data_IF_381717172165
#
_entry.id   IF_381717172165
#
_cell.length_a   1.000
_cell.length_b   1.000
_cell.length_c   1.000
_cell.angle_alpha   90.00
_cell.angle_beta   90.00
_cell.angle_gamma   90.00
#
_symmetry.space_group_name_H-M   'P 1'
#
loop_
_entity.id
_entity.type
_entity.pdbx_description
1 polymer ?
#
# COMPACT_ATOMS: atom_id res chain seq x y z
N UNK A 1 14.22 -4.34 -23.12
CA UNK A 1 13.48 -3.50 -21.96
C UNK A 1 13.52 -4.05 -20.68
N UNK A 2 13.99 -2.84 -19.72
CA UNK A 2 13.84 -3.94 -18.49
C UNK A 2 12.31 -4.17 -17.84
N UNK A 3 12.45 -4.83 -17.09
CA UNK A 3 11.11 -5.72 -16.09
C UNK A 3 10.88 -4.76 -15.16
N UNK A 4 9.72 -4.41 -14.88
CA UNK A 4 9.06 -3.29 -13.99
C UNK A 4 9.17 -3.92 -12.88
N UNK A 5 9.04 -3.38 -11.83
CA UNK A 5 8.43 -4.00 -10.37
C UNK A 5 6.78 -2.72 -10.62
N UNK A 6 5.77 -3.96 -10.70
CA UNK A 6 4.41 -3.40 -10.52
C UNK A 6 3.83 -3.27 -9.17
N UNK A 7 3.40 -1.83 -8.79
CA UNK A 7 3.09 -1.79 -7.37
C UNK A 7 1.52 -1.82 -7.51
N UNK A 8 0.48 -2.51 -7.31
CA UNK A 8 -1.22 -2.25 -7.21
C UNK A 8 -1.83 -1.97 -5.72
N UNK A 9 -2.32 -1.16 -5.86
CA UNK A 9 -3.46 -0.19 -5.04
C UNK A 9 -4.89 0.05 -5.05
N UNK A 10 -6.01 0.37 -4.39
CA UNK A 10 -6.86 1.15 -4.80
C UNK A 10 -7.31 2.18 -5.26
N UNK A 11 -6.13 2.72 -4.76
CA UNK A 11 -5.63 4.26 -4.68
C UNK A 11 -4.25 4.79 -4.64
N UNK A 12 -4.37 6.25 -4.09
CA UNK A 12 -3.09 6.80 -4.24
C UNK A 12 -2.07 6.17 -2.80
N UNK A 13 -2.57 5.78 -2.10
CA UNK A 13 -2.11 5.61 -0.50
C UNK A 13 -0.73 3.99 -0.93
N UNK A 14 -0.95 3.21 -1.99
CA UNK A 14 0.15 2.34 -2.34
C UNK A 14 0.91 3.48 -2.77
N UNK A 15 1.92 4.57 -3.08
CA UNK A 15 2.49 4.97 -3.00
C UNK A 15 3.47 5.35 -1.57
N UNK A 16 3.04 5.54 -0.42
CA UNK A 16 3.80 4.83 0.66
C UNK A 16 4.58 3.79 0.56
N UNK A 17 4.12 2.76 0.44
CA UNK A 17 4.84 1.48 0.11
C UNK A 17 6.15 1.97 -0.77
N UNK A 18 5.80 2.11 -2.47
CA UNK A 18 6.34 2.56 -3.60
C UNK A 18 7.65 3.54 -3.22
N UNK A 19 7.27 4.14 -2.03
CA UNK A 19 8.32 5.40 -1.90
C UNK A 19 9.62 4.65 -1.21
N UNK A 20 9.09 3.39 -0.16
CA UNK A 20 10.16 2.52 0.44
C UNK A 20 10.62 1.45 -0.18
N UNK A 21 10.14 1.48 -0.95
CA UNK A 21 10.69 -0.24 -2.44
C UNK A 21 12.00 0.84 -2.85
N UNK A 22 11.37 2.07 -3.37
CA UNK A 22 12.71 2.90 -4.38
C UNK A 22 13.75 3.30 -3.60
N UNK A 23 13.68 3.40 -2.15
CA UNK A 23 14.65 3.50 -1.29
C UNK A 23 15.98 2.88 -1.57
N UNK A 24 14.94 1.54 -1.37
CA UNK A 24 15.84 0.23 -1.57
C UNK A 24 16.12 -0.13 -2.84
N UNK A 25 15.86 0.47 -4.01
CA UNK A 25 15.79 -0.11 -5.36
C UNK A 25 15.82 1.07 -6.31
N UNK A 26 16.82 2.18 -6.09
CA UNK A 26 16.24 3.71 -6.75
C UNK A 26 16.23 4.09 -8.23
N UNK A 27 17.13 2.73 -8.68
CA UNK A 27 16.70 2.65 -10.51
C UNK A 27 16.39 1.64 -11.04
N UNK A 28 15.34 1.05 -10.30
CA UNK A 28 14.07 0.00 -11.10
C UNK A 28 13.62 1.06 -11.89
N UNK A 29 13.03 0.31 -12.80
CA UNK A 29 11.66 0.65 -13.38
C UNK A 29 10.63 0.59 -12.68
N UNK A 30 9.76 1.24 -12.61
CA UNK A 30 7.86 1.29 -11.91
C UNK A 30 6.81 1.58 -12.47
N UNK A 31 6.00 0.59 -12.63
CA UNK A 31 4.55 0.75 -13.19
C UNK A 31 3.63 0.67 -11.49
N UNK A 32 3.18 1.73 -11.03
CA UNK A 32 2.25 1.67 -10.18
C UNK A 32 0.48 2.05 -10.74
N UNK A 33 0.15 1.15 -10.48
CA UNK A 33 -1.10 0.93 -10.96
C UNK A 33 -2.42 0.97 -9.70
N UNK A 34 -3.37 1.95 -9.64
CA UNK A 34 -4.50 2.17 -8.85
C UNK A 34 -5.89 2.54 -9.18
N UNK A 35 -6.47 1.02 -9.09
CA UNK A 35 -8.34 1.60 -8.89
C UNK A 35 -8.78 2.25 -8.40
N UNK A 36 -8.67 3.22 -8.86
CA UNK A 36 -9.44 4.55 -7.99
C UNK A 36 -10.89 4.63 -8.72
N UNK A 37 -11.75 3.98 -9.88
CA UNK A 37 -12.89 3.13 -10.16
C UNK A 37 -14.03 2.88 -8.69
N UNK A 38 -12.72 1.77 -8.35
CA UNK A 38 -13.83 0.71 -7.18
C UNK A 38 -13.47 1.64 -5.72
N UNK A 39 -12.82 2.51 -5.34
CA UNK A 39 -11.98 3.18 -4.28
C UNK A 39 -13.36 3.42 -3.05
N UNK A 40 -13.46 3.19 -1.90
CA UNK A 40 -12.59 2.30 -1.11
C UNK A 40 -12.79 0.94 -1.26
N UNK A 41 -11.80 0.32 -1.61
CA UNK A 41 -11.81 -1.47 -1.41
C UNK A 41 -12.41 -2.13 -0.06
N UNK A 42 -12.64 -1.06 0.81
CA UNK A 42 -13.25 -1.73 2.31
C UNK A 42 -14.10 -1.67 2.49
N UNK A 43 -15.05 -1.65 1.38
CA UNK A 43 -17.15 -1.55 1.35
C UNK A 43 -16.86 -2.47 0.11
N UNK A 44 -16.21 -3.03 -0.15
CA UNK A 44 -16.21 -3.54 -1.77
C UNK A 44 -16.59 -5.22 -1.46
N UNK A 45 -17.42 -6.23 -1.84
CA UNK A 45 -18.26 -7.44 -2.22
C UNK A 45 -16.70 -8.07 -2.03
N UNK A 46 -16.44 -9.66 -1.72
CA UNK A 46 -15.11 -10.04 -1.78
C UNK A 46 -14.72 -10.95 -3.26
N UNK A 47 -16.19 -11.35 -4.18
CA UNK A 47 -15.43 -11.93 -5.42
C UNK A 47 -15.55 -10.57 -6.06
N UNK A 48 -16.17 -9.41 -5.74
CA UNK A 48 -16.13 -8.70 -7.02
C UNK A 48 -14.71 -7.52 -7.00
N UNK A 49 -14.33 -7.89 -5.75
CA UNK A 49 -12.72 -7.10 -5.52
C UNK A 49 -11.66 -8.11 -5.70
N UNK A 50 -11.41 -9.36 -6.02
CA UNK A 50 -10.99 -10.58 -6.36
C UNK A 50 -10.79 -10.23 -7.71
N UNK A 51 -11.68 -10.42 -8.36
CA UNK A 51 -11.82 -11.36 -9.83
C UNK A 51 -11.50 -9.61 -10.49
N UNK A 52 -11.81 -8.12 -10.24
CA UNK A 52 -11.41 -7.00 -10.77
C UNK A 52 -9.69 -6.64 -10.77
N UNK A 53 -9.12 -7.45 -9.38
CA UNK A 53 -8.34 -6.90 -9.02
C UNK A 53 -7.14 -8.15 -9.87
N UNK A 54 -7.52 -9.49 -9.93
CA UNK A 54 -6.81 -10.41 -11.13
C UNK A 54 -7.04 -9.68 -12.52
N UNK A 55 -8.21 -9.16 -12.66
CA UNK A 55 -8.26 -8.58 -14.46
C UNK A 55 -7.09 -7.83 -14.62
N UNK A 56 -7.18 -6.59 -13.59
CA UNK A 56 -6.03 -5.61 -13.79
C UNK A 56 -4.88 -5.93 -13.98
N UNK A 57 -4.46 -6.63 -12.64
CA UNK A 57 -2.93 -7.12 -12.72
C UNK A 57 -2.71 -7.58 -13.27
N UNK A 58 -3.25 -8.92 -13.95
CA UNK A 58 -2.81 -10.02 -14.85
C UNK A 58 -2.40 -8.81 -16.43
N UNK A 59 -3.58 -8.23 -17.20
CA UNK A 59 -3.21 -7.50 -18.12
C UNK A 59 -2.05 -6.24 -18.02
N UNK A 60 -1.94 -5.96 -16.96
CA UNK A 60 -0.76 -5.27 -16.93
C UNK A 60 0.43 -5.67 -16.58
N UNK A 61 0.84 -6.71 -15.98
CA UNK A 61 1.63 -8.06 -15.90
C UNK A 61 2.10 -8.11 -17.40
N UNK A 62 0.97 -8.82 -18.03
CA UNK A 62 1.17 -8.99 -19.71
C UNK A 62 1.81 -7.86 -20.65
N UNK A 63 1.23 -6.49 -20.49
CA UNK A 63 1.66 -5.32 -21.28
C UNK A 63 3.19 -4.89 -20.81
N UNK A 64 3.15 -4.94 -19.28
CA UNK A 64 4.75 -4.38 -18.80
C UNK A 64 5.76 -5.57 -19.14
N UNK A 65 5.36 -6.82 -19.52
CA UNK A 65 6.60 -7.52 -18.67
C UNK A 65 7.26 -7.81 -17.51
N UNK A 66 6.16 -6.94 -16.46
CA UNK A 66 6.36 -6.93 -14.92
C UNK A 66 7.63 -7.71 -14.14
N UNK A 67 8.49 -7.84 -13.58
CA UNK A 67 9.22 -9.06 -12.62
C UNK A 67 8.70 -9.53 -11.58
N UNK A 68 7.65 -8.57 -11.01
CA UNK A 68 7.28 -8.93 -9.50
C UNK A 68 6.25 -8.13 -9.70
N UNK A 69 5.16 -8.42 -8.84
CA UNK A 69 3.61 -7.67 -8.60
C UNK A 69 3.78 -7.44 -6.97
N UNK A 70 3.79 -6.37 -6.30
CA UNK A 70 3.46 -5.49 -5.34
C UNK A 70 1.66 -5.32 -4.92
N UNK A 71 1.08 -6.28 -4.18
CA UNK A 71 0.28 -5.58 -3.55
C UNK A 71 -0.07 -4.77 -2.59
N UNK A 72 0.11 -3.59 -3.20
CA UNK A 72 0.06 -2.66 -1.65
C UNK A 72 -1.05 -2.24 -0.81
N UNK A 73 -2.07 -2.67 -1.32
CA UNK A 73 -3.30 -2.74 -0.64
C UNK A 73 -3.59 -3.60 0.41
N UNK A 74 -4.22 -3.15 1.68
CA UNK A 74 -3.85 -3.91 2.89
C UNK A 74 -5.17 -4.56 2.51
N UNK A 75 -6.51 -4.08 2.86
CA UNK A 75 -7.25 -4.85 2.07
C UNK A 75 -7.13 -5.70 0.85
N UNK A 76 -6.82 -5.53 -0.12
CA UNK A 76 -6.66 -6.76 -1.61
C UNK A 76 -5.69 -7.87 -1.04
N UNK A 77 -4.84 -7.60 -0.34
CA UNK A 77 -3.91 -8.46 0.64
C UNK A 77 -4.11 -9.57 1.56
N UNK A 78 -5.69 -9.05 1.81
CA UNK A 78 -6.38 -10.19 2.47
C UNK A 78 -6.97 -11.67 1.75
N UNK A 79 -7.14 -11.02 0.58
CA UNK A 79 -8.12 -11.91 -0.25
C UNK A 79 -7.36 -12.06 -1.72
N UNK A 80 -6.81 -11.33 -2.51
CA UNK A 80 -6.45 -11.59 -3.52
C UNK A 80 -5.16 -12.32 -3.65
N UNK A 81 -3.91 -12.17 -2.86
CA UNK A 81 -3.22 -12.92 -2.93
C UNK A 81 -2.78 -14.49 -3.58
N UNK A 82 -3.94 -15.58 -3.14
CA UNK A 82 -3.93 -16.91 -3.41
C UNK A 82 -4.54 -16.90 -5.26
N UNK A 83 -5.64 -16.30 -5.83
CA UNK A 83 -5.93 -15.89 -7.00
C UNK A 83 -4.65 -15.65 -8.10
N UNK A 84 -3.91 -13.92 -7.23
CA UNK A 84 -2.55 -13.67 -8.30
C UNK A 84 -1.87 -14.48 -8.36
N UNK A 85 -1.33 -15.53 -7.75
CA UNK A 85 -0.41 -16.35 -7.13
C UNK A 85 -1.02 -17.82 -8.13
N UNK A 86 -2.22 -17.91 -8.44
CA UNK A 86 -2.59 -18.97 -9.45
C UNK A 86 -2.67 -18.51 -11.04
N UNK A 87 -2.49 -17.03 -11.21
CA UNK A 87 -2.61 -16.85 -12.53
C UNK A 87 -1.12 -16.21 -13.04
N UNK A 88 -0.33 -16.16 -11.84
CA UNK A 88 0.99 -15.24 -12.48
C UNK A 88 2.28 -16.62 -12.39
N UNK A 89 2.73 -16.13 -13.13
CA UNK A 89 4.58 -17.23 -13.18
C UNK A 89 5.08 -16.02 -12.32
N UNK A 90 5.12 -15.05 -11.82
CA UNK A 90 6.33 -14.26 -11.07
C UNK A 90 5.66 -13.92 -9.69
N UNK A 91 6.96 -13.62 -9.21
CA UNK A 91 6.83 -13.24 -7.03
C UNK A 91 5.29 -12.27 -7.34
N UNK A 92 4.61 -12.38 -6.05
CA UNK A 92 3.41 -11.81 -5.92
C UNK A 92 3.91 -11.39 -4.15
N UNK A 93 4.01 -10.16 -3.90
CA UNK A 93 4.00 -9.37 -2.32
C UNK A 93 2.98 -9.19 -1.91
N UNK A 94 2.59 -9.31 -1.05
CA UNK A 94 1.47 -8.11 -0.55
C UNK A 94 1.81 -8.04 1.19
N UNK A 95 0.90 -7.03 1.56
CA UNK A 95 1.13 -6.21 2.25
C UNK A 95 0.25 -7.09 4.04
N UNK A 96 0.89 -7.16 4.64
CA UNK A 96 0.72 -7.74 5.85
C UNK A 96 0.98 -6.58 7.25
N UNK A 97 -0.39 -6.65 7.94
CA UNK A 97 -0.30 -5.39 9.11
C UNK A 97 0.85 -5.89 9.79
N UNK A 98 1.60 -4.57 10.78
CA UNK A 98 2.54 -5.00 11.03
C UNK A 98 2.26 -5.04 12.96
N UNK A 99 1.36 -6.27 13.54
CA UNK A 99 1.01 -6.43 14.14
C UNK A 99 2.27 -7.26 15.09
N UNK A 100 3.29 -8.56 14.22
CA UNK A 100 4.25 -9.07 14.89
C UNK A 100 5.25 -7.91 15.54
N UNK A 101 5.63 -7.33 15.00
CA UNK A 101 6.90 -5.65 15.34
C UNK A 101 6.02 -4.99 16.61
N UNK A 102 4.41 -4.64 16.29
CA UNK A 102 4.21 -3.91 17.18
C UNK A 102 3.87 -4.30 18.86
N UNK A 103 3.42 -5.78 18.81
CA UNK A 103 3.48 -6.86 20.00
C UNK A 103 4.76 -7.07 20.48
N UNK A 104 6.04 -6.65 19.69
CA UNK A 104 7.20 -6.55 20.41
C UNK A 104 7.79 -5.21 20.89
N UNK A 105 7.51 -4.17 20.43
CA UNK A 105 7.69 -2.80 20.41
C UNK A 105 6.75 -2.61 21.83
N UNK A 106 5.34 -2.64 22.11
CA UNK A 106 4.34 -2.48 23.14
C UNK A 106 4.72 -2.44 24.44
N UNK A 107 4.90 -1.68 25.29
CA UNK A 107 5.30 -1.71 26.85
C UNK A 107 3.96 -1.96 27.38
N UNK A 108 2.94 -1.53 27.02
CA UNK A 108 1.84 -1.51 28.10
C UNK A 108 1.32 -2.71 27.50
N UNK A 109 1.59 -3.44 26.53
CA UNK A 109 0.59 -4.67 25.69
C UNK A 109 -0.60 -4.30 25.74
N UNK A 110 -1.15 -2.86 24.89
CA UNK A 110 -1.83 -2.33 24.51
C UNK A 110 -2.05 -1.63 23.02
N UNK A 111 -1.94 -2.53 22.14
CA UNK A 111 -1.82 -2.13 20.47
C UNK A 111 -3.10 -1.76 20.02
N UNK A 112 -3.01 -0.96 18.57
CA UNK A 112 -3.81 -0.96 17.91
C UNK A 112 -4.19 -1.29 16.69
N UNK A 113 -4.91 -1.43 16.10
CA UNK A 113 -5.04 -1.68 14.50
C UNK A 113 -5.93 -0.57 14.04
N UNK A 114 -5.73 0.56 13.29
CA UNK A 114 -6.15 1.06 12.20
C UNK A 114 -6.34 0.60 10.91
N UNK A 115 -7.26 0.46 10.13
CA UNK A 115 -7.27 0.09 9.13
C UNK A 115 -9.05 0.16 8.51
N UNK A 116 -9.38 -0.23 7.10
CA UNK A 116 -10.50 -0.11 7.09
C UNK A 116 -11.49 -1.45 7.28
N UNK A 117 -12.69 -0.89 7.47
CA UNK A 117 -13.99 -1.87 8.08
C UNK A 117 -13.33 -3.47 7.32
N UNK A 118 -13.26 -3.47 5.65
CA UNK A 118 -13.10 -4.83 5.36
C UNK A 118 -11.85 -5.57 5.95
N UNK A 119 -10.92 -4.90 6.16
CA UNK A 119 -9.32 -5.54 6.76
C UNK A 119 -9.71 -5.61 8.37
N UNK A 120 -10.27 -5.13 9.06
CA UNK A 120 -10.50 -5.28 10.80
C UNK A 120 -11.15 -6.82 10.55
N UNK A 121 -12.49 -6.78 9.80
CA UNK A 121 -13.53 -8.07 9.77
C UNK A 121 -12.57 -8.96 9.25
N UNK A 122 -11.68 -8.92 8.32
CA UNK A 122 -11.06 -10.72 8.08
C UNK A 122 -10.57 -11.81 9.16
N UNK A 123 -10.91 -12.67 8.72
CA UNK A 123 -10.58 -13.74 9.43
C UNK A 123 -8.61 -13.72 9.25
N UNK A 124 -8.06 -13.94 8.08
CA UNK A 124 -6.80 -13.43 8.31
C UNK A 124 -6.35 -12.18 8.90
N UNK A 125 -6.94 -11.49 9.56
CA UNK A 125 -5.91 -10.20 10.83
C UNK A 125 -6.10 -11.03 11.69
N UNK A 126 -7.43 -11.62 12.32
CA UNK A 126 -7.60 -12.13 13.61
C UNK A 126 -6.48 -13.42 13.41
N UNK A 127 -6.45 -14.24 12.27
CA UNK A 127 -5.49 -15.17 12.54
C UNK A 127 -3.90 -14.06 12.98
N UNK A 128 -3.55 -13.08 12.19
CA UNK A 128 -2.39 -12.58 12.63
C UNK A 128 -1.89 -12.18 14.39
N UNK A 129 -2.82 -11.76 14.79
CA UNK A 129 -3.55 -11.36 15.78
C UNK A 129 -2.95 -12.26 16.79
N UNK A 130 -3.93 -13.32 16.62
CA UNK A 130 -3.73 -14.89 17.36
C UNK A 130 -2.45 -15.12 17.62
N UNK A 131 -1.77 -15.28 16.29
CA UNK A 131 -0.27 -16.22 16.13
C UNK A 131 0.79 -15.28 16.59
N UNK A 132 0.96 -13.91 16.72
CA UNK A 132 1.75 -12.63 16.83
C UNK A 132 1.09 -11.68 18.08
N UNK A 133 0.17 -11.86 18.95
CA UNK A 133 -0.15 -10.78 19.55
C UNK A 133 -0.75 -11.33 21.08
N UNK A 134 -0.70 -12.83 20.94
CA UNK A 134 -1.86 -13.47 21.79
C UNK A 134 -1.77 -12.75 23.53
N UNK A 135 -0.44 -11.89 23.62
CA UNK A 135 -0.02 -11.57 25.28
C UNK A 135 -0.24 -10.03 25.00
N UNK A 136 -1.11 -9.44 24.17
CA UNK A 136 -1.24 -8.13 23.74
C UNK A 136 -2.90 -7.81 23.66
N UNK A 137 -3.63 -7.02 24.51
CA UNK A 137 -4.55 -6.42 24.24
C UNK A 137 -4.57 -5.88 22.79
N UNK A 138 -5.57 -6.53 21.80
CA UNK A 138 -5.31 -5.36 20.50
C UNK A 138 -6.68 -5.36 20.22
N UNK A 139 -6.88 -3.77 20.05
CA UNK A 139 -8.14 -3.03 19.57
C UNK A 139 -8.25 -2.86 18.55
N UNK A 140 -9.53 -2.54 17.44
CA UNK A 140 -9.62 -3.04 16.07
C UNK A 140 -10.00 -1.47 15.87
N UNK A 141 -9.54 -0.66 15.15
CA UNK A 141 -10.21 0.28 14.77
C UNK A 141 -10.66 0.62 12.96
N UNK A 142 -11.91 0.44 12.79
CA UNK A 142 -12.58 0.20 11.05
C UNK A 142 -12.41 1.68 10.73
N UNK A 143 -11.87 2.84 9.79
CA UNK A 143 -12.44 3.60 8.94
C UNK A 143 -11.95 3.73 7.70
N UNK A 144 -13.32 3.76 6.92
CA UNK A 144 -13.23 4.03 5.60
C UNK A 144 -13.14 5.63 5.43
N UNK A 145 -13.55 6.41 6.21
CA UNK A 145 -13.86 7.61 5.89
C UNK A 145 -12.78 8.45 6.01
N UNK A 146 -11.36 7.86 6.91
CA UNK A 146 -9.91 8.53 6.47
C UNK A 146 -9.45 7.92 5.39
N UNK A 147 -9.76 6.67 4.91
CA UNK A 147 -8.73 6.83 3.16
C UNK A 147 -9.39 8.09 2.39
N UNK A 148 -10.79 8.55 2.25
CA UNK A 148 -11.06 9.93 1.71
C UNK A 148 -10.41 10.90 2.29
N UNK A 149 -10.31 11.09 3.66
CA UNK A 149 -9.53 12.06 4.21
C UNK A 149 -8.26 12.36 3.23
N UNK A 150 -7.73 11.15 3.35
CA UNK A 150 -6.21 11.06 2.92
C UNK A 150 -6.23 11.32 1.27
N UNK A 151 -6.80 10.50 0.68
CA UNK A 151 -7.03 10.93 -1.03
C UNK A 151 -7.48 12.76 -0.96
N UNK A 152 -8.27 12.66 -0.32
CA UNK A 152 -8.31 14.87 -0.64
C UNK A 152 -7.08 15.38 -0.49
N UNK A 153 -7.11 15.35 0.94
CA UNK A 153 -5.54 15.79 1.27
C UNK A 153 -4.52 15.82 0.05
N UNK A 154 -4.27 14.99 -0.07
CA UNK A 154 -3.29 14.80 -1.54
C UNK A 154 -3.33 15.14 -2.89
N UNK A 155 -5.05 15.25 -3.09
CA UNK A 155 -5.20 16.28 -3.89
C UNK A 155 -5.23 17.34 -4.00
N UNK A 156 -5.50 18.63 -2.83
CA UNK A 156 -6.00 19.46 -2.35
C UNK A 156 -4.72 20.36 -1.71
N UNK A 157 -3.89 19.28 -0.87
CA UNK A 157 -2.94 19.90 0.45
C UNK A 157 -3.95 20.37 1.64
N UNK A 158 -5.28 20.11 1.78
CA UNK A 158 -6.09 20.18 2.86
C UNK A 158 -6.38 19.36 3.62
N UNK A 159 -6.57 18.83 5.01
CA UNK A 159 -6.70 17.81 6.25
C UNK A 159 -8.34 18.73 6.74
N UNK A 160 -9.28 18.67 7.09
CA UNK A 160 -9.79 18.55 8.13
C UNK A 160 -9.31 17.84 9.61
N UNK A 161 -8.88 18.53 10.49
CA UNK A 161 -8.14 18.33 11.49
C UNK A 161 -9.05 18.41 12.56
N UNK A 162 -10.57 18.81 12.75
CA UNK A 162 -11.32 18.65 13.73
C UNK A 162 -12.32 17.55 13.33
N UNK A 163 -12.42 16.87 11.90
CA UNK A 163 -13.10 15.57 11.67
C UNK A 163 -11.36 14.18 12.16
N UNK A 164 -10.61 14.91 11.95
CA UNK A 164 -9.77 13.56 11.62
C UNK A 164 -10.04 13.68 13.70
N UNK A 165 -9.66 14.41 14.28
CA UNK A 165 -9.58 14.69 16.01
C UNK A 165 -10.80 13.49 16.60
N UNK A 166 -12.22 13.82 16.02
CA UNK A 166 -13.37 12.98 16.11
C UNK A 166 -13.13 11.58 15.47
N UNK A 167 -12.40 11.18 14.56
CA UNK A 167 -12.40 9.66 14.13
C UNK A 167 -11.18 9.17 15.28
N UNK A 168 -10.54 9.87 15.74
CA UNK A 168 -9.40 9.17 16.75
C UNK A 168 -9.96 9.25 18.05
N UNK A 169 -10.99 9.79 18.14
CA UNK A 169 -11.05 9.91 19.77
C UNK A 169 -11.60 8.35 20.47
N UNK A 170 -12.28 7.43 19.66
CA UNK A 170 -11.79 6.00 20.23
C UNK A 170 -10.33 5.76 20.42
N UNK A 171 -9.27 5.97 19.45
CA UNK A 171 -8.34 5.81 19.25
C UNK A 171 -7.36 6.10 20.91
N UNK A 172 -8.00 7.42 21.27
CA UNK A 172 -7.12 8.21 22.24
C UNK A 172 -7.53 7.26 23.43
N UNK A 173 -9.01 6.73 23.60
CA UNK A 173 -9.87 6.61 24.79
C UNK A 173 -9.09 5.25 25.12
N UNK A 174 -8.48 4.42 23.87
CA UNK A 174 -7.79 3.45 23.84
C UNK A 174 -6.70 3.41 25.01
N UNK A 175 -6.17 4.33 25.06
CA UNK A 175 -4.96 3.97 26.25
C UNK A 175 -3.53 3.61 25.44
N UNK A 176 -3.30 3.32 24.16
CA UNK A 176 -2.63 2.03 23.57
C UNK A 176 -1.06 2.59 23.63
N UNK A 177 0.08 2.44 23.51
CA UNK A 177 0.97 2.68 23.41
C UNK A 177 1.87 2.58 21.72
N UNK A 178 0.97 1.62 20.79
CA UNK A 178 1.61 1.76 19.62
C UNK A 178 0.01 1.22 18.79
N UNK A 179 0.19 1.88 17.60
CA UNK A 179 -1.09 1.96 16.45
C UNK A 179 -0.32 1.67 15.36
N UNK A 180 -1.05 0.33 14.71
CA UNK A 180 -0.32 -0.35 13.31
C UNK A 180 -1.44 0.05 12.26
N UNK A 181 -1.11 1.02 11.39
CA UNK A 181 -1.57 1.64 10.37
C UNK A 181 -1.51 0.76 9.22
N UNK A 182 -2.63 0.06 9.45
CA UNK A 182 -3.05 -1.17 8.61
C UNK A 182 -4.02 -1.36 7.41
N UNK A 183 -3.71 0.81 6.96
CA UNK A 183 -3.98 0.87 5.52
C UNK A 183 -2.83 1.89 4.54
N UNK A 184 -3.04 1.63 3.56
CA UNK A 184 -1.99 2.18 2.76
C UNK A 184 -1.90 3.82 2.83
N UNK A 185 -3.04 4.05 3.08
CA UNK A 185 -3.55 5.74 3.25
C UNK A 185 -2.94 5.96 4.31
N UNK A 186 -2.91 5.61 5.40
CA UNK A 186 -2.82 6.54 6.91
C UNK A 186 -1.31 6.63 7.10
N UNK A 187 -0.18 6.20 6.16
CA UNK A 187 1.32 6.60 6.91
C UNK A 187 1.38 8.16 5.63
N UNK A 188 0.43 8.37 4.90
CA UNK A 188 0.65 9.79 3.90
C UNK A 188 -0.20 11.10 5.02
N UNK A 189 -0.85 10.29 5.71
CA UNK A 189 -1.41 11.04 7.07
C UNK A 189 -0.95 11.19 8.12
N UNK A 190 0.29 10.37 8.45
CA UNK A 190 1.03 9.79 9.74
C UNK A 190 1.43 11.32 10.56
N UNK A 191 1.81 12.69 10.09
CA UNK A 191 1.89 13.55 10.76
C UNK A 191 0.82 14.27 11.25
N UNK A 192 -0.44 14.25 10.92
CA UNK A 192 -2.04 14.82 11.67
C UNK A 192 -2.12 13.54 12.34
N UNK A 193 -2.38 12.24 11.88
CA UNK A 193 -2.52 11.40 13.06
C UNK A 193 -1.77 11.68 14.34
N UNK A 194 -0.51 11.98 14.20
CA UNK A 194 0.52 12.01 15.10
C UNK A 194 0.74 13.34 15.98
N UNK A 195 0.13 14.16 15.32
CA UNK A 195 -0.46 15.78 16.24
C UNK A 195 -2.02 15.42 16.65
N UNK A 196 -2.89 14.68 16.20
CA UNK A 196 -3.90 14.30 17.01
C UNK A 196 -3.64 13.45 18.04
N UNK A 197 -2.67 12.44 17.99
CA UNK A 197 -2.70 11.24 18.76
C UNK A 197 -1.87 11.48 19.90
N UNK A 198 -0.85 12.53 19.81
CA UNK A 198 0.04 12.96 20.62
C UNK A 198 1.75 11.94 20.49
N UNK A 199 2.72 12.24 21.30
CA UNK A 199 3.82 11.57 21.23
C UNK A 199 3.70 10.17 22.43
N UNK A 200 2.62 9.78 22.47
CA UNK A 200 2.55 9.14 23.74
C UNK A 200 2.18 7.77 22.76
N UNK A 201 1.77 7.56 21.81
CA UNK A 201 1.40 6.91 20.19
C UNK A 201 2.48 6.42 19.55
N UNK A 202 3.35 5.21 19.37
CA UNK A 202 4.24 4.87 18.53
C UNK A 202 3.18 4.68 17.38
N UNK A 203 3.45 5.23 16.06
CA UNK A 203 2.58 4.76 14.83
C UNK A 203 3.70 3.86 14.14
N UNK A 204 3.00 2.70 13.76
CA UNK A 204 3.76 2.15 12.95
C UNK A 204 2.82 1.23 11.62
N UNK A 205 3.91 1.48 10.11
CA UNK A 205 3.28 0.99 8.77
C UNK A 205 3.84 -0.46 8.87
N UNK A 206 3.95 -0.76 7.70
CA UNK A 206 5.04 -1.77 6.74
C UNK A 206 5.40 -1.90 5.53
N UNK A 207 5.30 -0.38 5.46
CA UNK A 207 6.30 -0.29 3.92
C UNK A 207 7.65 -0.90 4.47
N UNK A 208 8.11 -0.33 5.32
CA UNK A 208 10.14 -0.69 4.91
C UNK A 208 10.43 -2.50 5.03
N UNK A 209 9.33 -3.58 5.90
CA UNK A 209 9.18 -4.56 5.61
C UNK A 209 8.92 -5.18 4.87
N UNK A 210 7.58 -4.77 4.07
CA UNK A 210 7.60 -4.99 2.46
C UNK A 210 8.72 -4.99 1.34
N UNK A 211 9.62 -3.05 1.23
CA UNK A 211 11.03 -2.91 1.15
C UNK A 211 11.71 -4.18 0.88
N UNK A 212 12.15 -4.46 1.83
CA UNK A 212 12.99 -5.46 2.34
C UNK A 212 12.39 -6.58 1.65
N UNK A 213 11.20 -7.22 1.88
CA UNK A 213 11.20 -8.41 0.91
C UNK A 213 11.09 -8.84 -0.48
N UNK A 214 10.77 -7.52 -1.22
CA UNK A 214 10.95 -7.22 -2.09
C UNK A 214 12.24 -7.20 -2.65
N UNK A 215 13.16 -6.33 -2.10
CA UNK A 215 14.57 -6.92 -1.78
C UNK A 215 15.37 -8.16 -2.18
N UNK A 216 14.42 -8.86 -1.40
CA UNK A 216 15.20 -10.39 -0.96
C UNK A 216 14.78 -11.18 -1.91
N UNK A 217 13.38 -11.03 -2.60
CA UNK A 217 13.07 -11.92 -3.67
C UNK A 217 13.55 -11.96 -4.70
N UNK A 218 13.99 -10.51 -4.94
CA UNK A 218 14.44 -10.24 -6.93
C UNK A 218 15.76 -10.67 -6.27
N UNK A 219 16.68 -10.20 -5.43
CA UNK A 219 17.97 -11.02 -5.02
C UNK A 219 17.96 -12.65 -5.34
N UNK A 220 16.91 -13.44 -4.63
CA UNK A 220 16.96 -14.83 -4.65
C UNK A 220 16.87 -15.27 -6.05
N UNK A 221 16.05 -14.41 -7.24
CA UNK A 221 15.93 -14.96 -8.51
C UNK A 221 16.80 -14.18 -9.53
N UNK A 222 17.99 -13.60 -8.81
CA UNK A 222 19.02 -12.94 -9.66
C UNK A 222 18.45 -12.19 -10.59
N UNK A 223 17.33 -11.30 -10.31
CA UNK A 223 16.29 -10.28 -10.80
C UNK A 223 17.45 -8.73 -11.03
N UNK A 224 17.61 -8.89 -9.65
CA UNK A 224 19.07 -7.35 -9.01
C UNK A 224 19.78 -7.19 -10.08
N UNK A 225 20.65 -8.54 -10.17
CA UNK A 225 21.39 -8.41 -10.88
C UNK A 225 21.79 -7.84 -12.67
N UNK A 226 20.33 -8.56 -12.85
CA UNK A 226 19.94 -8.35 -14.64
C UNK A 226 19.77 -7.09 -14.71
N UNK A 227 19.02 -6.43 -13.33
CA UNK A 227 18.31 -4.82 -13.88
C UNK A 227 19.56 -3.74 -13.47
N UNK A 228 21.18 -3.94 -12.50
CA UNK A 228 22.11 -3.75 -12.79
C UNK A 228 23.04 -3.15 -14.12
N UNK A 229 22.89 -4.43 -14.88
CA UNK A 229 23.67 -4.55 -15.71
C UNK A 229 22.89 -3.81 -16.59
N UNK A 230 21.47 -3.72 -17.12
CA UNK A 230 20.69 -2.91 -18.04
C UNK A 230 20.98 -1.31 -17.44
N UNK A 231 20.74 -1.26 -16.05
CA UNK A 231 21.15 0.44 -15.50
C UNK A 231 22.10 1.08 -15.34
N UNK A 232 23.05 0.26 -15.48
CA UNK A 232 25.13 0.59 -16.14
C UNK A 232 24.61 1.02 -17.39
N UNK A 233 23.94 0.79 -18.43
CA UNK A 233 24.16 0.66 -19.32
C UNK A 233 22.89 2.25 -19.92
N UNK A 234 22.15 2.54 -18.82
CA UNK A 234 21.51 4.07 -19.25
C UNK A 234 21.86 4.58 -18.20
N UNK A 235 22.86 4.17 -17.40
CA UNK A 235 23.79 5.20 -16.91
C UNK A 235 24.05 6.53 -17.72
N UNK A 236 24.75 6.03 -18.82
CA UNK A 236 24.76 6.64 -19.91
C UNK A 236 23.82 7.51 -20.52
N UNK A 237 22.36 7.12 -20.27
CA UNK A 237 21.40 7.56 -21.68
C UNK A 237 19.79 8.29 -20.31
N UNK A 238 20.08 7.93 -18.85
CA UNK A 238 18.48 8.95 -18.15
C UNK A 238 18.14 7.69 -17.02
N UNK A 239 17.43 8.93 -16.42
CA UNK A 239 16.33 7.99 -15.55
C UNK A 239 15.64 6.73 -15.62
N UNK A 240 15.26 6.73 -14.49
CA UNK A 240 14.53 5.42 -14.35
C UNK A 240 12.85 5.60 -14.88
N UNK A 241 12.34 4.62 -15.30
CA UNK A 241 11.16 4.68 -16.05
C UNK A 241 9.86 4.22 -15.01
N UNK A 242 9.13 5.64 -14.79
CA UNK A 242 7.88 5.30 -13.88
C UNK A 242 6.62 5.90 -14.54
N UNK A 243 5.60 4.53 -14.70
CA UNK A 243 4.41 4.82 -15.49
C UNK A 243 3.28 4.81 -14.33
N UNK A 244 2.68 5.50 -14.48
CA UNK A 244 1.03 5.28 -13.69
C UNK A 244 0.21 4.56 -14.41
N UNK A 245 -0.80 4.13 -13.73
CA UNK A 245 -2.21 3.48 -14.20
C UNK A 245 -3.39 3.58 -13.52
N UNK A 246 -4.44 4.35 -14.01
CA UNK A 246 -5.54 4.44 -13.14
C UNK A 246 -7.06 4.07 -13.78
N UNK A 247 -7.95 3.77 -13.31
CA UNK A 247 -9.19 3.00 -13.55
C UNK A 247 -10.13 4.11 -14.30
N UNK A 248 -10.68 5.35 -13.01
CA UNK A 248 -11.34 6.30 -12.93
C UNK A 248 -11.57 6.89 -14.37
N UNK A 249 -12.43 7.46 -14.75
CA UNK A 249 -13.11 8.54 -15.96
C UNK A 249 -11.79 9.49 -15.92
N UNK A 250 -11.19 10.22 -14.92
CA UNK A 250 -11.00 11.47 -14.73
C UNK A 250 -10.14 11.24 -13.70
N UNK A 251 -9.14 11.81 -13.36
CA UNK A 251 -8.52 12.01 -12.04
C UNK A 251 -8.47 13.74 -11.94
N UNK A 252 -7.90 14.14 -10.85
CA UNK A 252 -7.98 15.26 -10.95
C UNK A 252 -6.38 15.98 -10.93
N UNK A 253 -6.35 17.65 -11.42
CA UNK A 253 -5.44 18.17 -11.26
C UNK A 253 -4.14 17.88 -10.18
N UNK A 254 -4.66 18.31 -8.95
CA UNK A 254 -3.79 17.97 -7.63
C UNK A 254 -3.25 16.68 -7.70
N UNK A 255 -4.32 15.75 -7.98
CA UNK A 255 -3.63 14.29 -8.29
C UNK A 255 -2.61 13.86 -8.94
N UNK A 256 -2.62 14.94 -10.73
CA UNK A 256 -1.95 14.77 -11.39
C UNK A 256 -0.52 15.16 -11.58
N UNK A 257 -0.78 16.11 -10.30
CA UNK A 257 0.62 16.86 -9.88
C UNK A 257 1.25 16.11 -8.78
N UNK A 258 0.77 15.86 -8.10
CA UNK A 258 1.39 14.59 -7.30
C UNK A 258 1.83 13.42 -8.09
N UNK A 259 1.13 12.86 -8.20
CA UNK A 259 2.20 12.01 -9.35
C UNK A 259 3.15 12.10 -9.81
N UNK A 260 3.20 13.81 -10.52
CA UNK A 260 4.82 14.15 -11.66
C UNK A 260 5.36 14.55 -10.23
N UNK A 261 5.50 15.15 -9.37
CA UNK A 261 6.08 15.04 -8.39
C UNK A 261 6.92 14.02 -7.65
N UNK A 262 5.72 12.76 -7.99
CA UNK A 262 6.50 11.85 -7.14
C UNK A 262 7.47 11.13 -8.46
N UNK A 263 7.75 11.80 -9.94
CA UNK A 263 8.73 11.01 -10.61
C UNK A 263 7.82 10.36 -11.94
N UNK A 264 6.43 10.18 -12.18
CA UNK A 264 5.70 9.75 -12.67
C UNK A 264 5.82 10.63 -14.32
N UNK A 265 6.54 10.24 -15.33
CA UNK A 265 6.56 10.38 -16.65
C UNK A 265 5.62 10.02 -17.41
N UNK A 266 4.66 9.17 -17.16
CA UNK A 266 3.44 8.72 -17.78
C UNK A 266 2.70 8.01 -17.00
N UNK A 267 0.80 8.91 -17.13
CA UNK A 267 0.24 8.68 -16.47
C UNK A 267 -0.71 8.60 -17.62
N UNK A 268 -1.76 7.22 -17.57
CA UNK A 268 -2.43 6.67 -18.53
C UNK A 268 -3.73 5.82 -17.76
N UNK A 269 -4.82 6.58 -18.10
CA UNK A 269 -6.32 5.56 -17.77
C UNK A 269 -6.21 4.10 -18.70
N UNK A 270 -6.32 2.82 -17.63
CA UNK A 270 -6.50 1.63 -18.12
C UNK A 270 -8.13 1.74 -17.96
N UNK A 271 -8.84 0.57 -18.83
CA UNK A 271 -9.51 0.21 -18.97
C UNK A 271 -9.54 -1.45 -18.68
N UNK A 272 -10.03 -2.47 -17.81
CA UNK A 272 -9.90 -3.78 -18.00
C UNK A 272 -11.11 -4.20 -19.35
N UNK A 273 -11.00 -4.91 -20.18
CA UNK A 273 -11.64 -5.22 -21.29
C UNK A 273 -12.19 -6.57 -20.71
N UNK A 274 -13.69 -6.81 -20.45
CA UNK A 274 -14.75 -7.72 -20.14
C UNK A 274 -14.00 -8.66 -20.87
#
# INVERSE_FOLDING_TARGET
MSRPILVFDSGIGGLSVLAEIRKSLPHSDYCYLFDNARLPYGELEEQVLIAGCVALVCDLVARTNAMIVVVACNTASTVVLPALRANLSIPVVGVVPAIKPAAQMSKSKRIGLLATPGTVKRHYTHELISQFADDCHVELFGCSELVMMAEQKIATGEMDMHRLADLMAPVITAQLDVLVLGCTHFPMIQAELQQVLGAGVTLMDSGAAIAKRVVTLLTQQNLIVEQRRVTNEREAVGESAMQAFYTKVEISEGLTTTLIDCGFSTIERITTTN
#
